data_IF_643081802768
#
_entry.id   IF_643081802768
#
_cell.length_a   1.000
_cell.length_b   1.000
_cell.length_c   1.000
_cell.angle_alpha   90.00
_cell.angle_beta   90.00
_cell.angle_gamma   90.00
#
_symmetry.space_group_name_H-M   'P 1'
#
loop_
_entity.id
_entity.type
_entity.pdbx_description
1 polymer ?
#
# COMPACT_ATOMS: atom_id res chain seq x y z
N UNK A 1 -2.02 32.31 -43.03
CA UNK A 1 -2.90 33.31 -42.42
C UNK A 1 -2.93 33.31 -41.21
N UNK A 2 -2.47 34.62 -40.67
CA UNK A 2 -2.34 34.63 -39.21
C UNK A 2 -3.29 35.71 -38.68
N UNK A 3 -4.27 35.12 -37.86
CA UNK A 3 -5.10 36.28 -36.94
C UNK A 3 -4.78 36.78 -35.51
N UNK A 4 -3.96 37.91 -35.53
CA UNK A 4 -4.04 38.68 -34.68
C UNK A 4 -5.22 38.99 -33.62
N UNK A 5 -5.80 38.63 -32.11
CA UNK A 5 -6.63 39.16 -32.04
C UNK A 5 -6.26 40.50 -30.76
N UNK A 6 -5.95 41.70 -30.97
CA UNK A 6 -6.00 42.68 -30.05
C UNK A 6 -6.83 42.92 -28.85
N UNK A 7 -6.20 42.85 -27.56
CA UNK A 7 -6.93 43.26 -26.34
C UNK A 7 -6.52 44.17 -26.14
N UNK A 8 -7.99 45.37 -26.08
CA UNK A 8 -8.04 46.91 -25.93
C UNK A 8 -7.96 46.37 -24.06
N UNK A 9 -7.55 47.55 -23.95
CA UNK A 9 -7.18 48.01 -22.00
C UNK A 9 -8.22 49.53 -22.36
N UNK A 10 -9.35 49.32 -21.08
CA UNK A 10 -9.55 50.16 -20.59
C UNK A 10 -9.32 50.75 -19.43
N UNK A 11 -8.62 51.93 -18.95
CA UNK A 11 -8.08 52.60 -17.86
C UNK A 11 -9.34 53.72 -17.44
N UNK A 12 -9.93 53.44 -16.21
CA UNK A 12 -10.31 54.23 -15.52
C UNK A 12 -9.83 54.91 -14.02
N UNK A 13 -10.11 56.24 -14.29
CA UNK A 13 -9.48 56.52 -13.11
C UNK A 13 -9.86 56.25 -11.69
N UNK A 14 -8.67 56.61 -10.55
CA UNK A 14 -8.96 56.68 -9.17
C UNK A 14 -9.01 58.54 -8.85
N UNK A 15 -9.92 58.45 -7.70
CA UNK A 15 -10.55 59.50 -6.72
C UNK A 15 -9.77 59.18 -5.76
N UNK A 16 -8.69 59.42 -5.20
CA UNK A 16 -8.41 59.18 -4.00
C UNK A 16 -9.21 59.91 -2.68
N UNK A 17 -9.74 59.31 -1.54
CA UNK A 17 -10.36 60.01 -0.88
C UNK A 17 -9.37 59.07 0.64
N UNK A 18 -8.86 59.74 1.20
CA UNK A 18 -8.04 59.31 2.57
C UNK A 18 -8.99 59.33 3.80
N UNK A 19 -9.00 58.33 3.99
CA UNK A 19 -9.92 57.47 5.83
C UNK A 19 -8.74 57.20 6.44
N UNK A 20 -8.36 57.30 7.24
CA UNK A 20 -7.45 57.31 8.58
C UNK A 20 -8.54 55.85 9.12
N UNK A 21 -7.27 55.18 8.53
CA UNK A 21 -7.55 53.65 9.62
C UNK A 21 -7.10 53.53 10.76
N UNK A 22 -7.68 53.08 11.84
CA UNK A 22 -7.59 52.38 13.15
C UNK A 22 -7.34 51.30 12.83
N UNK A 23 -6.52 50.43 13.58
CA UNK A 23 -6.22 48.88 13.44
C UNK A 23 -7.28 48.28 13.52
N UNK A 24 -7.50 47.33 12.72
CA UNK A 24 -8.65 46.34 13.00
C UNK A 24 -7.48 45.35 13.70
N UNK A 25 -8.49 44.90 14.93
CA UNK A 25 -7.83 43.99 15.59
C UNK A 25 -8.26 42.44 15.04
N UNK A 26 -7.55 42.08 14.74
CA UNK A 26 -7.68 40.25 14.09
C UNK A 26 -9.10 39.72 15.45
N UNK A 27 -10.20 39.49 14.78
CA UNK A 27 -10.68 38.48 15.90
C UNK A 27 -10.17 37.24 16.72
N UNK A 28 -10.33 37.70 17.58
CA UNK A 28 -9.48 36.16 18.86
C UNK A 28 -10.41 35.09 18.11
N UNK A 29 -9.95 33.88 18.02
CA UNK A 29 -10.91 32.59 17.60
C UNK A 29 -11.87 32.77 18.97
N UNK A 30 -13.22 32.50 18.85
CA UNK A 30 -14.00 32.04 19.93
C UNK A 30 -13.78 30.86 20.94
N UNK A 31 -13.54 30.59 22.04
CA UNK A 31 -13.16 29.97 22.81
C UNK A 31 -14.55 28.68 21.90
N UNK A 32 -14.02 27.56 22.21
CA UNK A 32 -15.00 26.37 21.96
C UNK A 32 -15.48 26.69 22.91
N UNK A 33 -16.72 26.33 23.07
CA UNK A 33 -18.03 26.19 24.00
C UNK A 33 -18.07 24.60 24.15
N UNK A 34 -17.70 24.17 25.46
CA UNK A 34 -18.27 23.06 25.63
C UNK A 34 -19.63 23.12 25.80
N UNK A 35 -20.58 22.56 24.42
CA UNK A 35 -22.01 23.13 24.25
C UNK A 35 -22.62 21.80 24.60
N UNK A 36 -23.53 21.69 25.08
CA UNK A 36 -24.23 20.20 25.06
C UNK A 36 -24.62 19.43 23.81
N UNK A 37 -24.37 19.87 22.95
CA UNK A 37 -23.83 19.61 21.56
C UNK A 37 -22.64 18.43 21.35
N UNK A 38 -22.04 18.63 22.10
CA UNK A 38 -20.73 17.38 22.04
C UNK A 38 -21.49 16.12 22.46
N UNK A 39 -21.72 15.50 23.44
CA UNK A 39 -22.41 14.49 23.70
C UNK A 39 -23.20 13.71 22.18
N UNK A 40 -24.41 14.69 22.45
CA UNK A 40 -25.15 14.05 21.01
C UNK A 40 -24.40 14.12 19.94
N UNK A 41 -23.41 14.92 19.26
CA UNK A 41 -22.79 14.79 17.63
C UNK A 41 -21.71 13.61 18.14
N UNK A 42 -21.22 13.02 18.94
CA UNK A 42 -20.27 11.86 19.42
C UNK A 42 -21.10 10.81 19.38
N UNK A 43 -22.71 10.59 20.14
CA UNK A 43 -23.81 9.95 19.70
C UNK A 43 -23.97 9.32 17.87
N UNK A 44 -24.14 10.41 17.35
CA UNK A 44 -24.31 10.76 16.01
C UNK A 44 -23.16 10.58 14.92
N UNK A 45 -21.93 10.71 15.55
CA UNK A 45 -20.85 9.40 14.84
C UNK A 45 -20.74 8.68 14.85
N UNK A 46 -21.08 8.01 16.14
CA UNK A 46 -20.73 6.68 16.14
C UNK A 46 -21.74 5.68 15.56
N UNK A 47 -23.14 6.49 15.89
CA UNK A 47 -23.72 5.78 15.15
C UNK A 47 -23.84 5.47 13.41
N UNK A 48 -23.32 7.07 13.13
CA UNK A 48 -23.13 7.10 11.44
C UNK A 48 -21.86 6.07 10.83
N UNK A 49 -20.80 5.50 12.07
CA UNK A 49 -19.84 4.63 11.85
C UNK A 49 -20.59 3.27 11.91
N UNK A 50 -21.15 2.92 12.66
CA UNK A 50 -21.37 1.67 12.92
C UNK A 50 -22.91 1.24 11.59
N UNK A 51 -23.16 2.43 11.63
CA UNK A 51 -24.05 2.18 9.74
C UNK A 51 -23.44 1.90 9.03
N UNK A 52 -22.66 2.77 8.88
CA UNK A 52 -21.77 2.69 7.36
C UNK A 52 -20.71 1.13 7.66
N UNK A 53 -20.28 0.61 8.73
CA UNK A 53 -19.64 -0.66 8.34
C UNK A 53 -21.06 -1.40 8.02
N UNK A 54 -22.69 -1.34 9.05
CA UNK A 54 -23.32 -2.47 8.76
C UNK A 54 -24.09 -2.41 7.05
N UNK A 55 -23.75 -1.52 6.38
CA UNK A 55 -24.36 -1.22 5.16
C UNK A 55 -23.25 -1.87 4.03
N UNK A 56 -21.84 -0.84 4.37
CA UNK A 56 -21.00 -1.06 3.29
C UNK A 56 -19.79 -2.11 3.27
N UNK A 57 -19.61 -2.78 4.95
CA UNK A 57 -18.92 -3.95 4.78
C UNK A 57 -19.01 -4.75 3.96
N UNK A 58 -18.21 -5.60 3.16
CA UNK A 58 -17.95 -6.18 1.99
C UNK A 58 -18.77 -7.46 2.48
N UNK A 59 -18.17 -8.13 3.63
CA UNK A 59 -18.56 -9.34 4.82
C UNK A 59 -19.75 -9.17 4.68
N UNK A 60 -20.96 -9.84 4.45
CA UNK A 60 -22.25 -9.86 5.58
C UNK A 60 -22.25 -10.56 6.41
N UNK A 61 -21.86 -11.51 6.85
CA UNK A 61 -21.40 -11.81 8.16
C UNK A 61 -20.64 -11.38 9.06
N UNK A 62 -20.00 -10.07 8.45
CA UNK A 62 -19.24 -9.93 9.48
C UNK A 62 -17.84 -10.47 10.01
N UNK A 63 -17.69 -11.43 9.34
CA UNK A 63 -16.03 -12.54 9.22
C UNK A 63 -16.53 -13.32 10.66
N UNK A 64 -18.13 -13.70 10.93
CA UNK A 64 -18.42 -14.07 11.85
C UNK A 64 -18.47 -13.28 13.27
N UNK A 65 -18.13 -11.77 13.47
CA UNK A 65 -18.80 -11.26 14.76
C UNK A 65 -19.79 -10.05 14.07
N UNK A 66 -20.51 -10.77 15.70
CA UNK A 66 -21.68 -9.98 15.99
C UNK A 66 -21.76 -8.31 16.42
N UNK A 67 -21.74 -8.30 15.04
CA UNK A 67 -21.63 -6.90 14.58
C UNK A 67 -23.04 -5.69 15.51
N UNK A 68 -24.05 -6.48 16.25
CA UNK A 68 -24.83 -5.84 16.83
C UNK A 68 -24.55 -5.73 18.81
N UNK A 69 -23.64 -6.77 19.07
CA UNK A 69 -23.16 -6.49 20.02
C UNK A 69 -21.99 -5.64 20.39
N UNK A 70 -21.49 -5.99 19.18
CA UNK A 70 -20.38 -4.29 19.25
C UNK A 70 -20.71 -3.05 19.27
N UNK A 71 -21.99 -3.26 18.53
CA UNK A 71 -22.61 -1.40 18.65
C UNK A 71 -23.16 -1.13 20.24
N UNK A 72 -24.01 -2.30 20.55
CA UNK A 72 -24.53 -2.54 21.86
C UNK A 72 -23.73 -2.14 23.06
N UNK A 73 -22.26 -2.76 23.22
CA UNK A 73 -21.37 -2.94 24.11
C UNK A 73 -20.68 -1.05 23.90
N UNK A 74 -20.29 -0.69 22.57
CA UNK A 74 -19.71 0.10 22.72
C UNK A 74 -20.13 1.42 23.02
N UNK A 75 -21.99 1.80 22.77
CA UNK A 75 -22.84 2.86 23.60
C UNK A 75 -22.45 2.25 24.95
N UNK A 76 -22.17 1.63 25.76
CA UNK A 76 -22.42 1.65 27.44
C UNK A 76 -20.93 2.18 27.45
N UNK A 77 -19.85 2.54 26.86
CA UNK A 77 -18.64 3.14 27.22
C UNK A 77 -18.35 4.49 26.78
N UNK A 78 -19.51 4.82 25.65
CA UNK A 78 -19.46 6.15 25.16
C UNK A 78 -19.60 7.29 26.12
N UNK A 79 -20.93 6.92 27.11
CA UNK A 79 -20.76 8.48 27.78
C UNK A 79 -19.85 8.73 29.01
N UNK A 80 -19.07 7.64 29.03
CA UNK A 80 -17.60 8.08 29.58
C UNK A 80 -16.60 8.62 29.42
N UNK A 81 -16.27 8.80 27.65
CA UNK A 81 -15.81 9.40 26.71
C UNK A 81 -15.86 10.51 26.43
N UNK A 82 -15.03 11.41 27.36
CA UNK A 82 -15.00 12.86 28.09
C UNK A 82 -14.14 13.68 26.78
N UNK A 83 -13.18 12.86 26.48
CA UNK A 83 -11.90 13.56 25.72
C UNK A 83 -12.04 13.17 24.42
N UNK A 84 -11.42 13.81 22.50
CA UNK A 84 -11.23 13.59 21.83
C UNK A 84 -10.63 12.06 21.72
N UNK A 85 -9.56 11.72 22.53
CA UNK A 85 -8.83 10.98 22.59
C UNK A 85 -9.18 9.45 22.94
N UNK A 86 -10.16 9.38 23.98
CA UNK A 86 -11.21 8.42 24.25
C UNK A 86 -12.15 7.75 23.77
N UNK A 87 -13.21 9.43 22.85
CA UNK A 87 -13.71 8.95 22.20
C UNK A 87 -13.40 8.33 20.82
N UNK A 88 -12.27 8.41 20.19
CA UNK A 88 -11.56 8.17 18.89
C UNK A 88 -11.16 6.37 19.36
N UNK A 89 -11.15 6.13 20.75
CA UNK A 89 -10.39 4.50 21.68
C UNK A 89 -11.36 3.75 20.98
N UNK A 90 -12.73 4.33 21.62
CA UNK A 90 -14.05 3.45 21.85
C UNK A 90 -14.39 3.50 20.36
N UNK A 91 -14.27 4.35 19.16
CA UNK A 91 -14.27 3.81 17.92
C UNK A 91 -13.89 2.92 17.40
N UNK A 92 -11.96 3.47 17.77
CA UNK A 92 -11.52 2.16 16.90
C UNK A 92 -11.78 0.61 17.70
N UNK A 93 -11.52 0.57 19.30
CA UNK A 93 -12.09 -0.58 19.60
C UNK A 93 -13.65 -0.65 19.22
N UNK A 94 -14.43 -0.40 18.68
CA UNK A 94 -15.78 -1.35 18.00
C UNK A 94 -15.19 -1.67 16.68
N UNK A 95 -14.02 -1.48 15.93
CA UNK A 95 -13.49 -1.21 14.73
C UNK A 95 -13.05 -2.65 14.86
N UNK A 96 -11.71 -2.62 15.66
CA UNK A 96 -10.99 -3.94 15.92
C UNK A 96 -11.32 -5.46 16.30
N UNK A 97 -12.68 -5.25 16.66
CA UNK A 97 -13.47 -6.39 16.40
C UNK A 97 -13.38 -6.79 15.03
N UNK A 98 -13.46 -6.29 14.40
CA UNK A 98 -13.35 -7.48 12.85
C UNK A 98 -11.68 -7.67 12.26
N UNK A 99 -11.56 -8.30 11.39
CA UNK A 99 -10.10 -8.59 11.33
C UNK A 99 -9.42 -7.17 10.92
N UNK A 100 -7.77 -7.30 11.74
CA UNK A 100 -7.23 -6.71 11.18
C UNK A 100 -7.06 -5.79 9.84
N UNK A 101 -6.98 -4.60 9.08
CA UNK A 101 -6.81 -4.08 7.69
C UNK A 101 -8.47 -3.74 7.21
N UNK A 102 -9.32 -4.65 7.87
CA UNK A 102 -10.70 -4.67 7.25
C UNK A 102 -10.94 -3.05 7.34
N UNK A 103 -11.35 -1.94 8.79
CA UNK A 103 -12.16 -1.37 8.88
C UNK A 103 -10.66 -0.08 9.75
N UNK A 104 -10.63 0.62 9.71
CA UNK A 104 -9.74 1.90 10.03
C UNK A 104 -10.52 3.43 10.49
N UNK A 105 -10.39 4.01 11.57
CA UNK A 105 -11.29 4.99 11.98
C UNK A 105 -9.81 6.20 12.02
N UNK A 106 -10.40 7.22 11.57
CA UNK A 106 -9.36 8.43 11.30
C UNK A 106 -9.85 9.43 12.02
N UNK A 107 -9.51 10.39 13.42
CA UNK A 107 -10.39 11.34 13.90
C UNK A 107 -9.81 12.88 12.61
N UNK A 108 -10.62 13.56 12.90
CA UNK A 108 -10.34 14.55 12.21
C UNK A 108 -9.40 15.53 12.05
N UNK A 109 -8.17 15.30 13.09
CA UNK A 109 -7.26 16.15 13.07
C UNK A 109 -6.28 15.13 11.86
N UNK A 110 -6.06 13.74 12.65
CA UNK A 110 -5.38 12.63 11.56
C UNK A 110 -6.01 12.96 10.13
N UNK A 111 -7.43 12.82 9.78
CA UNK A 111 -7.87 13.51 8.32
C UNK A 111 -7.00 14.65 7.70
N UNK A 112 -6.60 15.67 8.82
CA UNK A 112 -5.92 16.84 8.54
C UNK A 112 -4.67 16.81 7.91
N UNK A 113 -3.96 15.94 8.61
CA UNK A 113 -2.66 15.63 8.85
C UNK A 113 -2.41 14.78 7.61
N UNK A 114 -3.19 13.81 7.19
CA UNK A 114 -2.76 13.09 6.20
C UNK A 114 -3.27 13.83 4.79
N UNK A 115 -4.16 14.48 4.64
CA UNK A 115 -4.51 14.98 3.69
C UNK A 115 -3.60 16.38 3.08
N UNK A 116 -2.19 17.21 4.23
CA UNK A 116 -1.72 17.86 4.30
C UNK A 116 -0.09 17.40 3.97
N UNK A 117 -0.05 15.67 4.22
CA UNK A 117 1.17 15.32 4.59
C UNK A 117 1.30 15.74 2.64
N UNK A 118 2.46 15.82 2.27
CA UNK A 118 3.29 15.42 1.34
C UNK A 118 3.48 14.00 0.92
N UNK A 119 2.45 13.54 -0.10
CA UNK A 119 2.52 12.42 -0.41
C UNK A 119 4.25 11.48 -1.52
N UNK A 120 4.50 12.56 -2.40
CA UNK A 120 5.87 12.30 -2.94
C UNK A 120 6.98 12.72 -2.29
N UNK A 121 7.12 13.24 -1.25
CA UNK A 121 8.13 13.42 0.08
C UNK A 121 7.84 13.15 1.38
N UNK A 122 9.11 11.96 1.77
CA UNK A 122 9.23 11.96 3.06
C UNK A 122 10.49 12.52 3.29
N UNK A 123 10.69 12.24 4.90
CA UNK A 123 11.91 12.69 6.00
C UNK A 123 11.99 10.86 6.39
N UNK A 124 13.74 10.30 6.29
CA UNK A 124 13.43 9.41 6.70
C UNK A 124 14.58 8.63 6.15
N UNK A 125 15.14 7.19 5.91
CA UNK A 125 16.08 6.33 5.43
C UNK A 125 16.10 6.29 4.48
N UNK A 126 15.35 5.74 3.49
CA UNK A 126 15.45 5.63 2.36
C UNK A 126 14.93 4.36 1.96
N UNK A 127 13.99 3.68 2.47
CA UNK A 127 13.54 1.93 2.40
C UNK A 127 12.50 1.73 2.30
N UNK A 128 11.37 0.75 1.81
CA UNK A 128 10.55 0.74 1.94
C UNK A 128 10.59 -0.96 2.95
N UNK A 129 9.54 -0.83 3.57
CA UNK A 129 10.03 -1.57 4.39
C UNK A 129 8.55 -3.05 4.95
N UNK A 130 8.71 -4.14 5.51
CA UNK A 130 7.76 -4.65 6.71
C UNK A 130 7.97 -5.07 7.41
N UNK A 131 7.22 -5.91 8.25
CA UNK A 131 7.45 -6.39 10.06
C UNK A 131 7.14 -7.40 9.91
N UNK A 132 8.31 -8.55 10.66
CA UNK A 132 8.39 -9.63 10.58
C UNK A 132 7.94 -9.75 12.72
N UNK A 133 7.12 -10.86 13.19
CA UNK A 133 7.43 -11.54 13.81
C UNK A 133 8.40 -12.67 14.74
N UNK A 134 8.68 -13.30 13.68
CA UNK A 134 9.85 -14.47 14.23
C UNK A 134 11.19 -14.27 13.03
N UNK A 135 11.74 -15.00 13.60
CA UNK A 135 12.31 -15.35 15.04
C UNK A 135 12.23 -14.61 16.24
N UNK A 136 12.98 -13.15 16.24
CA UNK A 136 12.66 -12.14 17.04
C UNK A 136 11.92 -11.20 16.32
N UNK A 137 11.08 -9.78 17.13
CA UNK A 137 9.95 -9.03 15.81
C UNK A 137 11.64 -7.83 15.44
N UNK A 138 11.02 -7.62 14.08
CA UNK A 138 12.03 -6.96 13.70
C UNK A 138 11.59 -6.35 12.07
N UNK A 139 12.10 -5.56 11.33
CA UNK A 139 12.04 -5.44 10.11
C UNK A 139 12.80 -5.22 9.03
N UNK A 140 12.58 -6.00 8.25
CA UNK A 140 12.76 -6.13 6.82
C UNK A 140 13.06 -5.25 5.78
N UNK A 141 13.91 -5.30 5.04
CA UNK A 141 14.17 -4.03 3.58
C UNK A 141 13.43 -4.78 2.83
N UNK A 142 12.81 -4.06 2.24
CA UNK A 142 11.68 -4.79 0.88
C UNK A 142 12.83 -4.09 -0.73
N UNK A 143 12.87 -2.93 -0.43
CA UNK A 143 13.66 -2.39 -1.12
C UNK A 143 14.58 -0.83 -0.85
N UNK A 144 15.46 -0.51 -1.26
CA UNK A 144 16.26 0.51 -1.23
C UNK A 144 16.19 2.05 -2.11
N UNK A 145 15.74 3.13 -1.63
CA UNK A 145 15.48 3.99 -2.81
C UNK A 145 17.05 4.32 -3.12
N UNK A 146 17.38 4.59 -4.35
CA UNK A 146 18.57 5.07 -5.03
C UNK A 146 19.27 6.18 -4.10
N UNK A 147 20.07 6.59 -4.01
CA UNK A 147 21.59 7.82 -4.12
C UNK A 147 20.53 7.79 -2.45
N UNK A 148 20.02 7.25 -1.46
CA UNK A 148 19.23 7.39 0.05
C UNK A 148 20.15 6.80 0.45
N UNK A 149 19.72 7.83 1.95
CA UNK A 149 20.92 7.50 3.09
C UNK A 149 21.21 6.14 3.66
N UNK A 150 19.89 4.90 3.51
CA UNK A 150 20.28 3.95 3.61
C UNK A 150 20.97 3.31 2.16
N UNK A 151 20.90 3.69 1.11
CA UNK A 151 21.80 2.97 0.11
C UNK A 151 23.16 3.67 0.19
N UNK A 152 23.59 4.92 1.04
CA UNK A 152 25.11 5.25 1.12
C UNK A 152 25.45 4.61 1.90
N UNK A 153 25.01 4.23 2.59
CA UNK A 153 25.37 3.38 4.18
C UNK A 153 25.49 2.18 3.96
N UNK A 154 25.35 1.48 2.54
CA UNK A 154 25.14 -0.20 2.27
C UNK A 154 24.79 -0.59 2.60
N UNK A 155 23.08 -0.01 2.92
CA UNK A 155 21.83 -1.23 3.23
C UNK A 155 21.18 -1.79 2.21
N UNK A 156 21.01 -2.94 1.95
CA UNK A 156 20.27 -3.29 0.87
C UNK A 156 18.93 -4.49 1.15
N UNK A 157 18.33 -4.55 -0.09
CA UNK A 157 17.32 -5.45 0.07
C UNK A 157 17.85 -6.58 0.97
N UNK A 158 16.42 -7.01 1.81
CA UNK A 158 16.45 -8.55 2.49
C UNK A 158 17.59 -7.83 3.95
N UNK A 159 18.00 -7.00 4.40
CA UNK A 159 18.88 -6.56 5.51
C UNK A 159 17.42 -6.15 6.32
N UNK A 160 18.06 -7.09 7.31
CA UNK A 160 16.70 -6.97 8.92
C UNK A 160 17.34 -5.80 10.04
N UNK A 161 16.50 -5.28 10.44
CA UNK A 161 16.44 -4.17 11.70
C UNK A 161 16.01 -4.74 12.79
N UNK A 162 16.92 -4.86 13.46
CA UNK A 162 16.08 -5.61 14.98
C UNK A 162 16.20 -4.52 16.31
N UNK A 163 16.86 -3.30 16.21
CA UNK A 163 17.08 -2.27 17.10
C UNK A 163 17.15 -0.56 16.37
N UNK A 164 16.72 0.32 16.99
CA UNK A 164 16.93 1.56 16.37
C UNK A 164 17.30 2.45 17.57
N UNK A 165 18.23 3.19 17.06
CA UNK A 165 19.45 3.72 18.56
C UNK A 165 19.30 3.54 19.76
N UNK A 166 19.76 2.06 19.63
CA UNK A 166 19.89 1.27 20.88
C UNK A 166 18.97 0.72 21.50
N UNK A 167 17.39 0.35 20.84
CA UNK A 167 16.15 0.03 21.41
C UNK A 167 15.90 -1.44 20.67
N UNK A 168 16.00 -2.12 20.81
CA UNK A 168 14.72 -3.48 20.53
C UNK A 168 13.70 -3.03 19.65
N UNK A 169 13.30 -3.70 18.32
CA UNK A 169 12.03 -3.49 18.27
C UNK A 169 11.19 -4.40 18.81
N UNK A 170 10.25 -4.12 19.15
CA UNK A 170 8.87 -4.66 20.22
C UNK A 170 7.54 -5.20 19.06
N UNK A 171 6.68 -6.80 19.29
CA UNK A 171 5.85 -6.98 18.84
C UNK A 171 4.78 -6.29 18.24
N UNK A 172 4.83 -4.86 19.58
CA UNK A 172 3.33 -4.31 20.11
C UNK A 172 3.41 -3.14 19.08
N UNK A 173 5.04 -2.89 18.73
CA UNK A 173 4.96 -1.58 17.67
C UNK A 173 4.67 -1.99 16.38
N UNK A 174 5.03 -3.00 15.78
CA UNK A 174 4.28 -3.45 14.29
C UNK A 174 4.91 -2.53 13.67
N UNK A 175 3.77 -2.20 12.39
CA UNK A 175 4.34 -1.82 11.24
C UNK A 175 4.17 0.54 11.96
N UNK A 176 4.08 0.14 13.36
CA UNK A 176 4.11 1.81 13.32
C UNK A 176 5.87 2.18 14.31
N UNK A 177 6.39 1.47 13.72
CA UNK A 177 7.69 1.09 13.98
C UNK A 177 8.76 2.26 12.88
N UNK A 178 8.04 2.40 11.95
CA UNK A 178 7.98 3.43 10.24
C UNK A 178 8.41 4.65 11.40
N UNK A 179 7.62 5.30 12.39
CA UNK A 179 7.93 6.35 12.92
C UNK A 179 9.49 6.86 13.61
N UNK A 180 9.67 5.61 13.99
CA UNK A 180 11.54 5.93 14.63
C UNK A 180 12.06 5.49 13.45
N UNK A 181 11.76 5.23 12.00
CA UNK A 181 12.97 5.36 10.98
C UNK A 181 12.76 6.77 10.37
N UNK A 182 11.46 7.07 10.59
CA UNK A 182 11.32 8.24 9.78
C UNK A 182 12.01 9.21 10.98
N UNK A 183 12.26 11.17 10.30
CA UNK A 183 12.21 12.03 11.26
C UNK A 183 12.96 13.13 10.62
N UNK A 184 13.19 14.14 11.29
CA UNK A 184 13.74 15.53 10.72
C UNK A 184 14.79 15.54 9.60
N UNK A 185 15.30 15.78 8.25
CA UNK A 185 16.21 15.88 7.66
C UNK A 185 17.69 16.35 8.28
N UNK A 186 18.50 15.47 7.78
CA UNK A 186 19.91 15.74 8.73
C UNK A 186 19.69 15.34 10.39
N UNK A 187 18.86 14.50 10.80
CA UNK A 187 18.66 14.14 12.15
C UNK A 187 19.99 12.65 11.91
N UNK A 188 20.02 12.08 13.17
CA UNK A 188 21.18 11.16 12.85
C UNK A 188 19.88 9.94 13.70
N UNK A 189 20.27 9.06 12.69
CA UNK A 189 19.84 7.21 13.45
C UNK A 189 20.92 6.05 13.44
N UNK A 190 20.96 5.24 14.59
CA UNK A 190 21.65 4.05 14.78
C UNK A 190 20.66 2.89 15.08
N UNK A 191 20.92 2.44 13.63
CA UNK A 191 20.27 0.56 13.02
C UNK A 191 21.15 -0.46 13.72
N UNK A 192 20.62 -1.27 14.40
CA UNK A 192 20.95 -2.75 14.25
C UNK A 192 20.89 -3.12 13.17
N UNK A 193 22.03 -3.92 12.21
CA UNK A 193 21.26 -4.30 11.16
C UNK A 193 22.02 -5.85 10.95
N UNK A 194 21.24 -6.68 10.27
CA UNK A 194 21.90 -8.20 9.67
C UNK A 194 21.40 -8.68 8.04
N UNK A 195 22.12 -8.60 7.78
CA UNK A 195 22.30 -9.40 6.33
C UNK A 195 21.55 -10.78 6.64
N UNK A 196 21.25 -11.43 6.00
CA UNK A 196 20.34 -12.78 6.21
C UNK A 196 22.30 -13.71 5.97
N UNK A 197 22.14 -14.51 6.88
CA UNK A 197 23.96 -15.24 6.77
C UNK A 197 25.23 -14.67 7.54
N UNK A 198 25.16 -13.83 7.62
CA UNK A 198 25.69 -12.38 8.56
C UNK A 198 25.57 -12.30 10.15
N UNK A 199 26.24 -11.71 10.64
CA UNK A 199 26.55 -11.05 11.60
C UNK A 199 25.96 -9.41 12.09
N UNK A 200 24.83 -9.57 12.92
CA UNK A 200 24.81 -8.15 13.72
C UNK A 200 25.82 -6.92 13.33
N UNK A 201 25.46 -5.86 12.67
CA UNK A 201 26.41 -4.83 12.82
C UNK A 201 25.31 -3.34 13.49
N UNK A 202 26.23 -2.33 13.63
CA UNK A 202 25.85 -0.85 13.75
C UNK A 202 25.95 -0.41 12.71
N UNK A 203 25.04 0.35 11.95
CA UNK A 203 24.71 1.14 10.53
C UNK A 203 24.44 2.71 11.25
N UNK A 204 25.28 3.87 11.00
CA UNK A 204 24.61 4.70 11.42
C UNK A 204 24.58 5.78 10.29
N UNK A 205 23.11 6.66 10.06
CA UNK A 205 23.01 7.34 8.91
C UNK A 205 22.08 8.44 9.46
N UNK A 206 21.87 9.83 8.40
CA UNK A 206 21.10 10.62 8.55
C UNK A 206 20.54 10.82 7.29
N UNK A 207 19.37 11.05 8.00
CA UNK A 207 18.09 11.28 7.53
C UNK A 207 17.99 12.25 6.33
N UNK A 208 17.23 11.99 4.93
CA UNK A 208 16.96 13.06 4.16
C UNK A 208 15.12 13.14 3.88
N UNK A 209 15.26 14.31 3.40
CA UNK A 209 14.09 14.44 2.08
C UNK A 209 14.18 13.64 1.09
N UNK A 210 13.40 12.74 0.96
CA UNK A 210 13.27 12.06 -0.25
C UNK A 210 12.03 11.63 -1.65
N UNK A 211 12.36 11.51 -2.15
CA UNK A 211 11.37 11.48 -3.43
C UNK A 211 11.19 9.70 -3.25
N UNK A 212 9.74 9.40 -3.00
CA UNK A 212 9.23 8.18 -3.05
C UNK A 212 9.45 7.30 -4.54
N UNK A 213 10.61 7.62 -5.28
CA UNK A 213 10.45 6.30 -6.63
C UNK A 213 10.98 5.15 -6.20
N UNK A 214 10.40 4.03 -6.59
CA UNK A 214 11.05 2.80 -6.43
C UNK A 214 10.58 2.11 -8.22
N UNK A 215 11.51 1.62 -8.91
CA UNK A 215 11.93 1.53 -10.43
C UNK A 215 11.21 0.09 -10.45
N UNK A 216 10.75 -0.55 -11.60
CA UNK A 216 10.94 -1.77 -12.11
C UNK A 216 12.76 -2.36 -12.54
N UNK A 217 13.06 -3.33 -11.61
CA UNK A 217 14.09 -4.10 -11.92
C UNK A 217 14.08 -4.97 -12.59
N UNK A 218 14.97 -5.07 -13.59
CA UNK A 218 15.16 -6.76 -14.45
C UNK A 218 15.97 -6.49 -15.51
N UNK A 219 15.98 -7.71 -16.42
CA UNK A 219 17.19 -7.83 -16.84
C UNK A 219 16.54 -9.72 -17.57
N UNK A 220 17.80 -9.69 -18.54
CA UNK A 220 17.92 -11.77 -18.94
C UNK A 220 18.41 -11.49 -18.16
N UNK A 221 18.37 -13.02 -17.52
CA UNK A 221 19.13 -13.43 -16.75
C UNK A 221 20.44 -13.97 -17.03
N UNK A 222 21.13 -14.55 -16.62
CA UNK A 222 22.84 -14.64 -16.88
C UNK A 222 22.89 -15.75 -17.53
N UNK A 223 23.02 -16.20 -18.91
CA UNK A 223 22.99 -17.54 -19.36
C UNK A 223 22.27 -17.97 -19.79
N UNK A 224 20.85 -17.35 -19.78
CA UNK A 224 19.69 -17.99 -20.19
C UNK A 224 18.89 -17.15 -21.12
N UNK A 225 17.92 -17.49 -21.56
CA UNK A 225 17.20 -16.49 -22.32
C UNK A 225 15.59 -16.74 -21.84
N UNK A 226 15.78 -16.53 -20.01
CA UNK A 226 14.94 -16.45 -19.36
C UNK A 226 14.72 -14.90 -18.88
N UNK A 227 13.65 -13.48 -19.21
CA UNK A 227 13.45 -12.71 -18.79
C UNK A 227 12.99 -12.64 -16.87
N UNK A 228 13.72 -11.54 -16.44
CA UNK A 228 12.73 -11.63 -15.03
C UNK A 228 12.70 -10.03 -14.94
N UNK A 229 11.50 -9.60 -14.62
CA UNK A 229 11.45 -8.02 -13.88
C UNK A 229 10.57 -8.33 -12.03
N UNK A 230 11.09 -7.12 -11.47
CA UNK A 230 10.49 -7.03 -10.19
C UNK A 230 9.81 -5.94 -10.14
N UNK A 231 8.66 -5.95 -9.50
CA UNK A 231 7.77 -5.17 -9.73
C UNK A 231 8.12 -4.01 -8.47
N UNK A 232 7.87 -3.24 -8.48
CA UNK A 232 8.35 -2.13 -7.74
C UNK A 232 7.43 -2.24 -5.87
N UNK A 233 8.02 -1.56 -5.05
CA UNK A 233 6.65 -1.90 -3.47
C UNK A 233 5.62 -0.83 -3.99
N UNK A 234 6.27 0.11 -4.82
CA UNK A 234 4.80 0.82 -4.78
C UNK A 234 4.52 1.19 -6.35
N UNK A 235 3.94 0.45 -7.44
CA UNK A 235 3.56 0.84 -8.47
C UNK A 235 2.65 2.21 -8.71
N UNK A 236 2.85 2.79 -9.65
CA UNK A 236 1.87 3.99 -10.32
C UNK A 236 1.45 3.54 -11.60
N UNK A 237 1.03 4.26 -12.48
CA UNK A 237 -0.37 4.39 -13.84
C UNK A 237 1.01 3.78 -15.07
N UNK A 238 2.39 4.33 -15.00
CA UNK A 238 3.27 4.03 -15.93
C UNK A 238 3.46 3.08 -15.78
N UNK A 239 3.50 1.72 -14.73
CA UNK A 239 4.10 0.35 -14.23
C UNK A 239 3.85 -0.29 -15.63
N UNK A 240 2.27 -0.74 -16.46
CA UNK A 240 2.21 -1.52 -17.50
C UNK A 240 3.12 -0.97 -18.58
N UNK A 241 3.52 0.06 -19.25
CA UNK A 241 3.74 0.76 -20.23
C UNK A 241 5.17 0.62 -19.94
N UNK A 242 6.18 0.28 -18.32
CA UNK A 242 7.41 0.17 -18.36
C UNK A 242 7.81 -1.66 -18.44
N UNK A 243 7.04 -1.99 -17.77
CA UNK A 243 7.02 -3.87 -18.06
C UNK A 243 6.99 -3.85 -19.39
N UNK A 244 5.93 -3.43 -20.38
CA UNK A 244 5.94 -3.90 -22.06
C UNK A 244 7.25 -3.40 -22.39
N UNK A 245 7.63 -2.37 -21.98
CA UNK A 245 9.14 -1.63 -23.08
C UNK A 245 10.23 -2.95 -22.59
N UNK A 246 10.40 -3.02 -21.07
CA UNK A 246 11.01 -4.00 -20.43
C UNK A 246 11.22 -5.20 -21.62
N UNK A 247 10.03 -5.60 -21.87
CA UNK A 247 9.58 -6.81 -22.18
C UNK A 247 10.09 -6.92 -24.22
N UNK A 248 10.23 -5.65 -24.41
CA UNK A 248 10.65 -5.28 -25.98
C UNK A 248 11.97 -5.30 -25.96
N UNK A 249 12.62 -4.15 -25.17
CA UNK A 249 13.80 -4.65 -24.70
C UNK A 249 15.08 -6.03 -24.55
N UNK A 250 14.25 -6.94 -24.05
CA UNK A 250 14.72 -7.98 -23.99
C UNK A 250 14.59 -8.79 -25.31
N UNK A 251 13.41 -9.12 -25.58
CA UNK A 251 13.11 -9.56 -27.03
C UNK A 251 13.96 -8.94 -27.87
N UNK A 252 14.60 -7.10 -28.13
CA UNK A 252 15.13 -7.15 -28.84
C UNK A 252 16.90 -7.78 -28.56
N UNK A 253 16.98 -8.06 -27.23
CA UNK A 253 18.50 -8.95 -27.09
C UNK A 253 18.29 -10.33 -27.42
N UNK A 254 17.65 -10.80 -26.98
CA UNK A 254 17.57 -12.39 -26.90
C UNK A 254 15.97 -12.82 -27.55
N UNK A 255 15.66 -14.01 -28.22
CA UNK A 255 14.10 -14.80 -28.07
C UNK A 255 14.14 -15.25 -26.73
N UNK A 256 12.75 -14.71 -26.03
CA UNK A 256 13.07 -14.94 -24.56
C UNK A 256 12.20 -16.94 -24.81
N UNK A 257 13.02 -17.36 -23.68
CA UNK A 257 11.73 -19.11 -23.40
C UNK A 257 10.79 -18.75 -22.39
N UNK A 258 10.98 -17.91 -21.49
CA UNK A 258 9.82 -17.56 -20.24
C UNK A 258 10.42 -16.28 -19.40
N UNK A 259 9.19 -16.17 -19.19
CA UNK A 259 9.35 -14.60 -18.06
C UNK A 259 9.11 -15.17 -16.71
N UNK A 260 9.85 -14.57 -15.87
CA UNK A 260 9.72 -14.47 -14.05
C UNK A 260 9.31 -13.15 -13.88
N UNK A 261 8.19 -12.33 -13.34
CA UNK A 261 7.79 -11.41 -12.71
C UNK A 261 7.77 -11.54 -11.12
N UNK A 262 8.67 -10.85 -10.80
CA UNK A 262 8.00 -10.77 -9.24
C UNK A 262 7.39 -9.73 -8.89
N UNK A 263 6.46 -10.26 -8.12
CA UNK A 263 5.62 -9.73 -7.14
C UNK A 263 5.97 -9.81 -5.72
N UNK A 264 6.70 -10.06 -5.15
CA UNK A 264 7.08 -10.88 -3.34
C UNK A 264 7.10 -9.47 -2.73
N UNK A 265 7.53 -8.17 -3.25
CA UNK A 265 7.40 -7.11 -2.24
C UNK A 265 5.96 -5.72 -3.25
N UNK A 266 5.67 -6.21 -3.82
CA UNK A 266 4.29 -5.59 -4.85
C UNK A 266 2.84 -4.95 -4.07
N UNK A 267 2.81 -3.73 -3.90
CA UNK A 267 2.13 -3.44 -3.15
C UNK A 267 1.16 -2.43 -3.97
N UNK A 268 -0.20 -2.21 -3.69
CA UNK A 268 -1.07 -1.12 -4.07
C UNK A 268 -0.34 0.18 -4.28
N UNK A 269 -0.06 0.55 -5.35
CA UNK A 269 0.20 1.87 -5.19
C UNK A 269 -0.84 2.98 -5.69
N UNK A 270 -0.48 4.28 -5.60
CA UNK A 270 -1.99 5.17 -6.54
C UNK A 270 -1.87 4.86 -7.74
N UNK A 271 -3.13 4.95 -8.42
CA UNK A 271 -2.85 4.44 -9.47
C UNK A 271 -2.28 3.47 -10.20
N UNK A 272 -2.64 2.07 -9.42
CA UNK A 272 -1.80 0.63 -9.84
C UNK A 272 -2.34 0.25 -11.34
N UNK A 273 -2.07 0.21 -11.97
CA UNK A 273 -2.65 0.17 -13.47
C UNK A 273 -3.40 -1.21 -14.04
N UNK A 274 -4.56 -2.25 -12.58
CA UNK A 274 -4.77 -3.48 -12.93
C UNK A 274 -5.06 -4.01 -14.37
N UNK A 275 -6.11 -3.05 -14.48
CA UNK A 275 -6.49 -3.46 -16.18
C UNK A 275 -5.25 -3.92 -17.48
N UNK A 276 -4.22 -2.64 -17.30
CA UNK A 276 -3.31 -3.05 -18.15
C UNK A 276 -2.44 -3.86 -18.01
N UNK A 277 -2.11 -3.89 -17.02
CA UNK A 277 -1.06 -5.11 -16.48
C UNK A 277 -2.11 -6.78 -16.53
N UNK A 278 -2.98 -7.05 -16.61
CA UNK A 278 -4.64 -8.04 -17.12
C UNK A 278 -3.91 -7.86 -18.73
N UNK A 279 -3.61 -7.08 -19.46
CA UNK A 279 -3.99 -6.35 -20.43
C UNK A 279 -2.79 -7.74 -21.08
N UNK A 280 -1.76 -7.14 -20.63
CA UNK A 280 -0.26 -7.63 -20.83
C UNK A 280 0.03 -8.88 -20.87
N UNK A 281 -0.55 -9.65 -19.91
CA UNK A 281 -0.76 -10.81 -19.46
C UNK A 281 -1.49 -11.92 -19.81
N UNK A 282 -2.89 -11.47 -19.66
CA UNK A 282 -4.06 -12.06 -19.77
C UNK A 282 -5.43 -12.22 -20.56
N UNK A 283 -6.13 -12.55 -21.09
CA UNK A 283 -7.19 -12.63 -22.03
C UNK A 283 -8.42 -12.71 -21.89
N UNK A 284 -9.81 -12.06 -22.14
CA UNK A 284 -10.71 -12.86 -21.74
C UNK A 284 -11.30 -12.43 -19.87
N UNK A 285 -12.07 -13.35 -19.24
CA UNK A 285 -12.90 -13.34 -18.11
C UNK A 285 -11.84 -13.15 -17.41
N UNK A 286 -11.43 -12.49 -16.34
CA UNK A 286 -10.16 -12.05 -15.02
C UNK A 286 -11.34 -11.88 -13.60
N UNK A 287 -11.91 -12.67 -13.38
CA UNK A 287 -12.93 -12.12 -12.27
C UNK A 287 -14.01 -11.04 -12.07
N UNK A 288 -14.17 -10.70 -10.88
CA UNK A 288 -15.01 -9.90 -10.35
C UNK A 288 -14.67 -9.06 -9.43
N UNK A 289 -14.95 -7.97 -9.63
CA UNK A 289 -15.10 -7.50 -8.06
C UNK A 289 -16.54 -6.97 -7.46
N UNK A 290 -16.32 -7.51 -6.24
CA UNK A 290 -18.10 -7.53 -5.54
C UNK A 290 -18.11 -6.44 -4.30
N UNK A 291 -19.35 -6.42 -4.18
CA UNK A 291 -19.49 -5.59 -3.48
C UNK A 291 -21.17 -5.64 -2.29
N UNK A 292 -21.42 -5.25 -1.27
CA UNK A 292 -22.75 -5.40 -1.10
C UNK A 292 -23.74 -4.88 -1.81
N UNK A 293 -23.34 -3.75 -2.89
CA UNK A 293 -24.39 -3.02 -3.57
C UNK A 293 -24.22 -3.61 -5.21
N UNK A 294 -23.25 -4.41 -5.59
CA UNK A 294 -22.93 -4.74 -6.65
C UNK A 294 -21.71 -5.79 -7.34
N UNK A 295 -21.73 -6.23 -8.12
CA UNK A 295 -21.09 -7.23 -8.74
C UNK A 295 -20.58 -6.73 -9.91
N UNK A 296 -19.25 -6.73 -10.19
CA UNK A 296 -18.73 -5.57 -11.63
C UNK A 296 -17.40 -6.44 -12.43
N UNK A 297 -17.70 -7.58 -13.25
CA UNK A 297 -17.02 -8.90 -14.22
C UNK A 297 -16.00 -7.38 -14.31
N UNK A 298 -14.75 -8.00 -14.58
CA UNK A 298 -13.49 -7.81 -15.07
C UNK A 298 -13.01 -8.24 -16.49
N UNK A 299 -13.31 -7.78 -17.51
CA UNK A 299 -12.79 -8.48 -18.81
C UNK A 299 -12.14 -7.78 -19.49
N UNK A 300 -11.15 -8.43 -20.25
CA UNK A 300 -9.63 -7.71 -20.57
C UNK A 300 -9.73 -8.25 -22.12
N UNK A 301 -9.17 -7.24 -22.68
CA UNK A 301 -8.84 -7.45 -24.26
C UNK A 301 -7.06 -7.46 -24.12
N UNK A 302 -6.59 -8.72 -24.55
CA UNK A 302 -5.36 -8.97 -24.41
C UNK A 302 -4.60 -8.59 -25.22
N UNK A 303 -3.14 -7.83 -24.74
CA UNK A 303 -2.47 -7.14 -25.36
C UNK A 303 -1.05 -7.80 -25.55
N UNK A 304 -0.69 -8.40 -26.92
CA UNK A 304 0.86 -8.78 -27.13
C UNK A 304 1.63 -8.46 -27.75
N UNK A 305 2.50 -7.88 -26.31
CA UNK A 305 4.06 -7.18 -26.26
C UNK A 305 5.26 -8.22 -26.18
N UNK A 306 6.02 -7.56 -26.48
CA UNK A 306 7.28 -8.92 -26.36
C UNK A 306 7.10 -10.63 -25.93
N UNK A 307 5.48 -11.25 -26.98
CA UNK A 307 5.50 -12.08 -26.28
C UNK A 307 4.68 -12.54 -25.16
N UNK A 308 4.21 -11.37 -24.63
CA UNK A 308 3.49 -11.49 -23.21
C UNK A 308 2.73 -12.66 -23.26
N UNK A 309 1.69 -12.44 -23.75
CA UNK A 309 0.70 -13.38 -24.05
C UNK A 309 1.19 -14.59 -24.05
N UNK A 310 2.11 -15.28 -24.64
CA UNK A 310 2.59 -16.76 -25.11
C UNK A 310 3.65 -17.00 -24.41
N UNK A 311 4.74 -16.56 -23.71
CA UNK A 311 5.66 -16.72 -23.29
C UNK A 311 5.18 -17.73 -22.17
N UNK A 312 5.98 -18.74 -21.32
CA UNK A 312 5.72 -19.31 -19.87
C UNK A 312 5.68 -18.19 -18.78
N UNK A 313 5.02 -18.09 -18.52
CA UNK A 313 5.11 -16.92 -17.24
C UNK A 313 4.87 -17.25 -15.79
N UNK A 314 5.83 -17.09 -15.16
CA UNK A 314 5.93 -17.50 -13.23
C UNK A 314 5.91 -15.86 -12.71
N UNK A 315 4.81 -15.91 -11.69
CA UNK A 315 5.06 -15.08 -10.48
C UNK A 315 5.56 -15.19 -9.47
N UNK A 316 6.47 -14.99 -9.14
CA UNK A 316 7.15 -15.11 -7.48
C UNK A 316 5.94 -14.37 -6.82
N UNK A 317 5.49 -14.96 -5.85
CA UNK A 317 4.23 -14.26 -4.41
C UNK A 317 4.96 -14.40 -3.45
N UNK A 318 4.80 -13.69 -2.05
CA UNK A 318 4.96 -13.88 -0.90
C UNK A 318 4.06 -13.35 0.23
N UNK A 319 4.51 -13.09 1.31
CA UNK A 319 3.57 -12.46 2.40
C UNK A 319 3.48 -10.88 2.00
N UNK A 320 4.81 -10.06 1.35
CA UNK A 320 4.12 -8.93 0.92
C UNK A 320 4.14 -8.36 -0.40
N UNK A 321 3.19 -9.65 -0.58
CA UNK A 321 2.38 -9.37 -2.36
C UNK A 321 0.66 -8.61 -1.88
N UNK A 322 0.42 -7.78 -2.08
CA UNK A 322 -1.09 -6.90 -1.20
C UNK A 322 -1.59 -6.32 -2.43
N UNK A 323 -2.81 -6.71 -2.28
CA UNK A 323 -3.46 -5.48 -3.06
C UNK A 323 -4.06 -6.26 -3.98
N UNK A 324 -3.49 -5.01 -5.73
CA UNK A 324 -3.86 -5.15 -7.14
C UNK A 324 -3.03 -6.01 -7.25
N UNK A 325 -1.99 -6.22 -7.25
CA UNK A 325 -0.62 -7.30 -7.23
C UNK A 325 -1.28 -8.38 -6.38
N UNK A 326 -1.70 -8.74 -5.41
CA UNK A 326 -2.40 -10.10 -5.07
C UNK A 326 -3.63 -10.33 -5.80
N UNK A 327 -4.42 -9.64 -6.59
CA UNK A 327 -5.78 -9.61 -7.53
C UNK A 327 -5.35 -10.19 -8.67
N UNK A 328 -3.95 -9.37 -9.37
CA UNK A 328 -3.28 -10.18 -10.52
C UNK A 328 -2.78 -10.98 -10.52
N UNK A 329 -2.41 -11.51 -9.44
CA UNK A 329 -1.52 -13.16 -9.18
C UNK A 329 -2.80 -14.37 -9.35
N UNK A 330 -3.82 -14.06 -8.74
CA UNK A 330 -4.97 -14.55 -8.13
C UNK A 330 -5.99 -14.62 -9.73
N UNK A 331 -5.99 -13.67 -11.01
CA UNK A 331 -6.60 -13.67 -12.25
C UNK A 331 -5.63 -14.66 -12.97
N UNK A 332 -4.21 -14.54 -13.14
CA UNK A 332 -3.69 -14.89 -13.43
C UNK A 332 -3.19 -16.61 -13.44
N UNK A 333 -3.53 -17.06 -12.16
CA UNK A 333 -3.56 -18.28 -11.69
C UNK A 333 -4.70 -19.32 -11.98
N UNK A 334 -6.19 -18.58 -11.73
CA UNK A 334 -7.11 -19.21 -11.92
C UNK A 334 -8.03 -19.18 -13.45
N UNK A 335 -6.53 -18.66 -14.03
CA UNK A 335 -6.95 -18.82 -15.95
C UNK A 335 -5.74 -19.65 -16.24
N UNK A 336 -5.21 -20.15 -15.52
CA UNK A 336 -3.91 -21.27 -16.02
C UNK A 336 -2.34 -20.43 -16.67
N UNK A 337 -2.58 -18.98 -16.92
CA UNK A 337 -1.99 -18.32 -17.42
C UNK A 337 -0.68 -18.28 -16.96
N UNK A 338 -0.92 -18.32 -15.45
CA UNK A 338 0.61 -18.18 -14.71
C UNK A 338 0.60 -19.37 -13.87
N UNK A 339 2.11 -19.48 -13.37
CA UNK A 339 2.59 -20.51 -12.42
C UNK A 339 3.05 -19.46 -10.92
N UNK A 340 2.64 -19.80 -9.69
CA UNK A 340 2.94 -19.02 -8.93
C UNK A 340 3.91 -20.12 -7.81
N UNK A 341 5.07 -19.24 -7.60
CA UNK A 341 6.10 -19.89 -7.17
C UNK A 341 6.57 -18.98 -5.96
N UNK A 342 6.52 -19.40 -4.70
CA UNK A 342 6.96 -19.27 -3.40
C UNK A 342 6.04 -19.24 -2.33
N UNK A 343 5.61 -18.45 -0.85
CA UNK A 343 5.29 -18.24 -0.15
C UNK A 343 3.63 -17.92 -0.32
N UNK A 344 3.08 -18.24 0.39
CA UNK A 344 1.56 -17.87 0.23
C UNK A 344 1.26 -16.52 0.70
N UNK A 345 0.45 -15.60 0.11
CA UNK A 345 0.41 -13.90 0.33
C UNK A 345 -0.74 -14.28 1.91
N UNK A 346 -1.47 -12.93 1.65
CA UNK A 346 -2.31 -12.47 3.15
C UNK A 346 -3.38 -12.28 2.85
N UNK A 347 -4.06 -11.90 1.94
CA UNK A 347 -4.96 -11.86 1.42
C UNK A 347 -5.57 -10.56 1.77
N UNK A 348 -5.05 -9.44 1.34
CA UNK A 348 -5.01 -7.83 1.70
C UNK A 348 -5.41 -7.48 0.66
N UNK A 349 -6.48 -8.22 -0.22
CA UNK A 349 -7.05 -7.72 -1.06
C UNK A 349 -8.33 -6.82 -1.12
N UNK A 350 -8.66 -6.49 0.13
CA UNK A 350 -10.15 -5.33 0.01
C UNK A 350 -9.92 -4.10 0.01
N UNK A 351 -10.60 -3.70 -0.99
CA UNK A 351 -10.70 -1.66 -1.42
C UNK A 351 -11.74 -1.21 -0.39
N UNK A 352 -10.71 -0.65 0.45
CA UNK A 352 -11.46 0.68 1.15
C UNK A 352 -12.39 1.66 1.06
N UNK A 353 -13.46 2.14 1.22
CA UNK A 353 -14.49 3.08 0.84
C UNK A 353 -13.86 3.76 2.20
N UNK A 354 -13.27 5.43 1.61
CA UNK A 354 -13.58 6.11 2.54
C UNK A 354 -15.01 6.81 2.89
N UNK A 355 -15.76 6.35 4.20
CA UNK A 355 -16.82 7.32 4.63
C UNK A 355 -16.46 8.21 5.74
N UNK A 356 -17.11 9.88 5.11
CA UNK A 356 -17.19 10.98 5.93
C UNK A 356 -17.99 10.86 6.91
N UNK A 357 -17.80 11.56 8.47
CA UNK A 357 -18.61 11.15 9.56
C UNK A 357 -18.61 12.52 10.14
N UNK A 358 -19.97 12.67 10.88
CA UNK A 358 -20.26 13.92 11.33
C UNK A 358 -20.07 15.02 11.73
N UNK A 359 -18.80 14.43 12.50
CA UNK A 359 -17.37 15.80 13.29
C UNK A 359 -16.46 15.79 12.83
N UNK A 360 -16.22 15.58 11.46
CA UNK A 360 -15.79 15.65 10.42
C UNK A 360 -14.43 14.64 10.37
N UNK A 361 -13.98 13.24 11.27
CA UNK A 361 -13.11 12.42 11.09
C UNK A 361 -13.73 11.60 10.19
N UNK A 362 -13.02 10.18 9.36
CA UNK A 362 -13.24 9.32 8.55
C UNK A 362 -13.23 7.99 9.33
N UNK A 363 -14.06 7.30 8.45
CA UNK A 363 -13.51 5.88 8.16
C UNK A 363 -13.10 5.40 6.92
N UNK A 364 -13.02 4.64 7.26
CA UNK A 364 -12.11 3.15 5.92
C UNK A 364 -12.75 1.84 6.16
N UNK A 365 -13.49 1.18 5.05
CA UNK A 365 -13.95 0.05 5.59
C UNK A 365 -13.75 -0.76 3.79
N UNK A 366 -13.38 -1.96 4.47
CA UNK A 366 -13.52 -2.86 3.52
C UNK A 366 -14.87 -2.94 2.84
N UNK A 367 -14.74 -2.40 1.81
CA UNK A 367 -16.23 -2.18 0.65
C UNK A 367 -16.39 -2.59 0.04
N UNK A 368 -15.24 -3.23 -0.77
CA UNK A 368 -15.35 -3.86 -2.13
C UNK A 368 -14.12 -5.07 -2.44
N UNK A 369 -14.15 -6.42 -2.51
CA UNK A 369 -13.67 -7.40 -2.58
C UNK A 369 -13.60 -8.16 -3.96
N UNK A 370 -12.73 -9.08 -4.09
CA UNK A 370 -12.73 -10.05 -5.61
C UNK A 370 -12.72 -11.25 -5.45
N UNK A 371 -13.54 -11.83 -6.49
CA UNK A 371 -13.53 -12.97 -6.89
C UNK A 371 -12.97 -13.88 -8.19
N UNK A 372 -12.12 -14.85 -8.22
CA UNK A 372 -11.50 -15.28 -9.45
C UNK A 372 -12.57 -15.64 -10.24
N UNK A 373 -12.52 -16.24 -12.07
CA UNK A 373 -13.34 -16.58 -12.43
C UNK A 373 -13.92 -17.80 -12.12
N UNK A 374 -13.03 -18.71 -11.26
CA UNK A 374 -14.19 -19.97 -10.52
C UNK A 374 -14.57 -19.62 -9.35
N UNK A 375 -14.56 -18.61 -9.13
CA UNK A 375 -15.29 -18.21 -8.14
C UNK A 375 -14.70 -18.15 -6.16
N UNK A 376 -13.83 -18.02 -6.47
CA UNK A 376 -12.60 -18.53 -5.29
C UNK A 376 -12.51 -16.91 -4.75
N UNK A 377 -13.29 -16.48 -3.44
CA UNK A 377 -13.12 -15.63 -2.87
C UNK A 377 -11.69 -15.37 -2.00
N UNK A 378 -10.54 -14.63 -2.83
CA UNK A 378 -9.38 -14.60 -2.24
C UNK A 378 -8.72 -13.74 -0.79
N UNK A 379 -9.78 -12.70 -0.72
CA UNK A 379 -10.00 -11.59 0.30
C UNK A 379 -9.73 -12.13 1.82
N UNK A 380 -9.83 -13.38 1.98
CA UNK A 380 -9.72 -14.09 3.36
C UNK A 380 -8.76 -14.83 3.57
N UNK A 381 -8.57 -15.70 2.48
CA UNK A 381 -7.97 -16.65 2.16
C UNK A 381 -6.32 -16.47 2.05
N UNK A 382 -5.81 -15.40 1.11
CA UNK A 382 -4.57 -15.48 0.47
C UNK A 382 -4.77 -16.20 -0.68
N UNK A 383 -3.56 -15.98 -1.15
CA UNK A 383 -3.49 -17.02 -2.57
C UNK A 383 -2.44 -18.15 -1.74
N UNK A 384 -2.47 -19.48 -2.27
CA UNK A 384 -1.24 -20.68 -2.47
C UNK A 384 -0.83 -20.57 -3.28
N UNK A 385 0.30 -20.66 -3.54
CA UNK A 385 1.08 -20.33 -5.04
C UNK A 385 1.09 -21.82 -4.80
N UNK A 386 1.33 -22.58 -6.08
CA UNK A 386 1.33 -23.66 -7.10
C UNK A 386 2.74 -24.77 -6.63
N UNK A 387 3.31 -23.75 -6.32
CA UNK A 387 5.54 -24.57 -5.77
C UNK A 387 5.26 -23.38 -4.91
N UNK A 388 5.34 -24.62 -3.70
CA UNK A 388 6.02 -23.51 -2.27
C UNK A 388 7.13 -23.56 -2.21
N UNK A 389 7.61 -23.05 -1.88
CA UNK A 389 9.50 -22.41 -1.78
C UNK A 389 9.42 -21.59 0.13
N UNK A 390 9.89 -22.73 0.76
CA UNK A 390 9.77 -22.26 2.19
C UNK A 390 11.40 -21.14 2.52
N UNK A 391 10.87 -20.13 1.93
CA UNK A 391 11.86 -19.25 2.11
C UNK A 391 11.61 -17.50 1.36
N UNK A 392 11.76 -16.56 3.10
CA UNK A 392 10.42 -15.33 2.86
C UNK A 392 11.89 -13.83 2.82
N UNK A 393 11.68 -13.13 2.89
CA UNK A 393 12.10 -11.90 2.39
C UNK A 393 13.29 -11.82 3.17
N UNK A 394 13.08 -11.92 4.06
CA UNK A 394 14.07 -11.70 5.43
C UNK A 394 14.90 -12.70 5.50
N UNK A 395 14.80 -14.00 4.93
CA UNK A 395 15.74 -15.00 4.79
C UNK A 395 16.87 -15.33 4.17
N UNK A 396 16.72 -14.41 2.73
CA UNK A 396 17.26 -14.65 1.73
C UNK A 396 18.40 -13.68 1.32
N UNK A 397 19.35 -13.44 0.21
CA UNK A 397 19.45 -12.85 -0.71
C UNK A 397 19.57 -12.67 -1.88
N UNK A 398 20.04 -11.83 -2.41
CA UNK A 398 19.92 -11.82 -4.05
C UNK A 398 21.38 -13.02 -4.69
N UNK A 399 22.13 -13.24 -3.53
CA UNK A 399 22.80 -14.57 -4.14
C UNK A 399 22.33 -16.31 -3.66
N UNK A 400 21.42 -15.82 -2.74
CA UNK A 400 20.74 -16.95 -1.90
C UNK A 400 19.18 -17.48 -2.21
N UNK A 401 19.00 -16.41 -3.32
CA UNK A 401 17.33 -17.16 -3.51
C UNK A 401 16.77 -17.88 -4.30
N UNK A 402 15.69 -18.66 -3.24
CA UNK A 402 16.06 -20.11 -3.83
C UNK A 402 14.57 -19.83 -4.59
N UNK A 403 13.57 -18.75 -4.26
CA UNK A 403 12.26 -18.84 -4.74
C UNK A 403 12.85 -18.63 -6.57
N UNK A 404 13.79 -17.73 -6.72
CA UNK A 404 13.57 -17.02 -7.82
C UNK A 404 14.58 -18.37 -8.48
N UNK A 405 15.48 -19.07 -7.90
CA UNK A 405 16.21 -20.38 -8.89
C UNK A 405 15.35 -21.41 -9.25
N UNK A 406 14.19 -21.64 -8.00
CA UNK A 406 13.35 -22.56 -8.55
C UNK A 406 12.79 -22.27 -9.55
N UNK A 407 12.00 -21.14 -9.62
CA UNK A 407 11.26 -20.72 -10.94
C UNK A 407 12.43 -20.75 -12.27
N UNK A 408 13.24 -20.05 -12.40
CA UNK A 408 14.52 -20.72 -13.27
C UNK A 408 14.39 -21.67 -13.59
N UNK A 409 14.68 -22.60 -12.64
CA UNK A 409 14.67 -24.04 -12.90
C UNK A 409 13.53 -25.01 -13.81
N UNK A 410 12.64 -24.14 -13.22
CA UNK A 410 11.09 -24.56 -14.03
C UNK A 410 10.65 -24.79 -15.68
N UNK A 411 11.35 -23.09 -15.78
CA UNK A 411 11.67 -22.33 -16.90
C UNK A 411 12.73 -22.89 -18.09
N UNK A 412 13.51 -23.87 -17.75
CA UNK A 412 14.59 -24.65 -18.58
C UNK A 412 14.59 -25.52 -18.92
N UNK A 413 13.32 -26.19 -17.77
CA UNK A 413 13.29 -27.68 -18.33
C UNK A 413 12.11 -28.11 -19.78
#
# INVERSE_FOLDING_TARGET
MRFRFLLTIVLAGLLAACSTDEPETSPTPAPIDPTPGGSQRRVETFEALWKAVDQQFVYEDFTGVDWQAAHDETLLVLPGADTEDEFAQAMRGMLDRLPEGLARYETRAERIEAETADPVNYEGIGAFISFRLEPEPHVVLLSIIPDSPADTAGLEAHDNIYAIDGQAITAEEGLDVVHRLRGPAASSVTLTVQTPGDSRREVNLQRAKLATEDDVRGGVLGGTTVGYMRVPTLGDESLANTLAQGLEDFQSQTELTGLILDLRIAHTGSGWPLSDMLALFGDGEMGEFYSRASTEPIQIEGQNVGASQTLPLILLVGPDTQGLPEILAAALQATERATLVGLPTDGAIEIPTAVPLPDGSRAFIAGTSYRTPDGLDVGRLGLTPDVRVDADWDQITTATDQVLFTALEMLLE
#
